data_IF_467131559222
#
_entry.id   IF_467131559222
#
_cell.length_a   1.000
_cell.length_b   1.000
_cell.length_c   1.000
_cell.angle_alpha   90.00
_cell.angle_beta   90.00
_cell.angle_gamma   90.00
#
_symmetry.space_group_name_H-M   'P 1'
#
loop_
_entity.id
_entity.type
_entity.pdbx_description
1 polymer ?
#
# COMPACT_ATOMS: atom_id res chain seq x y z
N UNK A 1 19.40 24.36 0.65
CA UNK A 1 20.79 23.40 0.67
C UNK A 1 20.35 22.48 -0.21
N UNK A 2 21.24 22.51 -1.48
CA UNK A 2 21.51 22.18 -2.72
C UNK A 2 21.92 20.68 -1.91
N UNK A 3 21.35 19.57 -1.71
CA UNK A 3 22.01 18.03 -0.89
C UNK A 3 22.37 17.45 -2.29
N UNK A 4 23.47 16.91 -2.39
CA UNK A 4 24.15 16.45 -3.64
C UNK A 4 23.83 14.66 -2.67
N UNK A 5 22.76 14.11 -3.59
CA UNK A 5 22.14 12.66 -2.97
C UNK A 5 23.87 11.79 -3.70
N UNK A 6 24.56 12.32 -4.17
CA UNK A 6 25.93 11.43 -4.96
C UNK A 6 27.16 12.15 -4.25
N UNK A 7 26.85 12.93 -2.85
CA UNK A 7 28.32 13.78 -2.73
C UNK A 7 29.26 11.97 -2.34
N UNK A 8 30.86 12.59 -2.65
CA UNK A 8 32.03 11.16 -2.52
C UNK A 8 32.12 10.97 -1.12
N UNK A 9 31.48 11.45 0.02
CA UNK A 9 31.77 11.12 1.43
C UNK A 9 30.60 10.29 1.66
N UNK A 10 29.62 9.98 0.74
CA UNK A 10 28.27 8.96 1.52
C UNK A 10 28.49 7.39 0.58
N UNK A 11 29.36 7.78 -0.96
CA UNK A 11 30.01 6.06 -1.62
C UNK A 11 30.33 5.42 -0.82
N UNK A 12 31.51 5.16 -0.04
CA UNK A 12 31.99 4.26 0.51
C UNK A 12 30.77 3.72 1.57
N UNK A 13 29.87 4.38 2.38
CA UNK A 13 28.44 3.31 2.50
C UNK A 13 27.45 2.91 1.79
N UNK A 14 27.30 2.93 0.35
CA UNK A 14 26.65 2.43 -1.12
C UNK A 14 27.01 0.92 -0.72
N UNK A 15 26.06 0.18 -1.11
CA UNK A 15 25.89 -1.38 -1.48
C UNK A 15 25.84 -1.81 -2.55
N UNK A 16 25.35 -1.48 -3.70
CA UNK A 16 24.68 -0.98 -5.00
C UNK A 16 24.47 -2.64 -5.18
N UNK A 17 25.38 -3.66 -5.10
CA UNK A 17 25.35 -5.00 -5.49
C UNK A 17 24.87 -6.26 -4.44
N UNK A 18 24.73 -5.61 -3.14
CA UNK A 18 23.83 -6.57 -1.86
C UNK A 18 22.73 -6.63 -2.61
N UNK A 19 22.35 -7.82 -3.15
CA UNK A 19 20.75 -8.37 -3.03
C UNK A 19 21.09 -9.41 -1.97
N UNK A 20 19.94 -8.77 -0.91
CA UNK A 20 19.57 -9.57 0.61
C UNK A 20 18.79 -11.15 -0.20
N UNK A 21 18.21 -11.17 -1.32
CA UNK A 21 17.80 -12.82 -1.73
C UNK A 21 18.64 -13.46 -2.26
N UNK A 22 19.90 -13.14 -2.74
CA UNK A 22 21.10 -13.63 -2.53
C UNK A 22 21.77 -15.21 -1.73
N UNK A 23 20.96 -16.61 -2.34
CA UNK A 23 20.91 -17.51 -1.99
C UNK A 23 19.70 -17.57 -0.35
N UNK A 24 18.37 -16.95 -1.21
CA UNK A 24 16.70 -17.04 -0.30
C UNK A 24 16.48 -18.18 -1.41
N UNK A 25 16.60 -19.39 -0.85
CA UNK A 25 15.47 -20.54 -1.71
C UNK A 25 14.16 -20.70 -1.40
N UNK A 26 13.21 -20.17 -2.01
CA UNK A 26 11.62 -20.26 -1.07
C UNK A 26 11.17 -22.18 -1.55
N UNK A 27 11.55 -22.76 -0.41
CA UNK A 27 10.74 -24.11 0.30
C UNK A 27 9.76 -24.33 0.77
N UNK A 28 8.60 -23.24 0.67
CA UNK A 28 7.47 -22.98 0.58
C UNK A 28 6.59 -23.94 -0.20
N UNK A 29 5.90 -24.96 -0.27
CA UNK A 29 4.67 -25.56 -1.47
C UNK A 29 3.71 -24.75 -1.10
N UNK A 30 3.43 -24.50 -2.08
CA UNK A 30 1.28 -23.70 -2.36
C UNK A 30 0.66 -25.10 -2.16
N UNK A 31 -0.11 -25.01 -1.21
CA UNK A 31 -1.39 -26.08 -1.34
C UNK A 31 -2.31 -25.73 -2.19
N UNK A 32 -3.18 -24.51 -2.44
CA UNK A 32 -3.97 -23.97 -3.16
C UNK A 32 -3.50 -22.51 -3.64
N UNK A 33 -4.16 -22.60 -5.20
CA UNK A 33 -3.97 -21.61 -6.07
C UNK A 33 -5.24 -20.92 -6.21
N UNK A 34 -4.98 -18.82 -6.05
CA UNK A 34 -6.18 -18.29 -6.93
C UNK A 34 -5.75 -17.96 -8.36
N UNK A 35 -6.45 -18.27 -9.06
CA UNK A 35 -6.29 -17.57 -10.21
C UNK A 35 -7.67 -16.88 -10.95
N UNK A 36 -7.77 -15.92 -11.29
CA UNK A 36 -8.72 -15.01 -12.01
C UNK A 36 -10.22 -15.28 -11.69
N UNK A 37 -10.23 -15.18 -10.06
CA UNK A 37 -11.87 -15.26 -9.88
C UNK A 37 -11.82 -16.80 -8.69
N UNK A 38 -10.72 -17.48 -9.12
CA UNK A 38 -10.74 -19.22 -8.50
C UNK A 38 -10.07 -19.59 -7.77
N UNK A 39 -10.52 -20.42 -7.17
CA UNK A 39 -9.65 -20.93 -5.80
C UNK A 39 -10.05 -22.54 -5.81
N UNK A 40 -8.86 -23.22 -6.10
CA UNK A 40 -8.65 -24.56 -5.93
C UNK A 40 -7.37 -24.96 -5.04
N UNK A 41 -8.02 -26.21 -4.87
CA UNK A 41 -6.59 -26.98 -3.90
C UNK A 41 -5.71 -27.99 -5.07
N UNK A 42 -4.54 -27.26 -4.92
CA UNK A 42 -3.46 -28.49 -5.93
C UNK A 42 -3.41 -29.91 -5.10
N UNK A 43 -2.93 -30.80 -6.87
CA UNK A 43 -3.23 -32.45 -6.35
C UNK A 43 -2.44 -32.71 -5.08
N UNK A 44 -1.27 -32.85 -5.43
CA UNK A 44 -0.52 -32.90 -4.31
C UNK A 44 -0.44 -32.68 -3.18
N UNK A 45 -1.51 -31.93 -2.48
CA UNK A 45 -1.80 -31.78 -1.41
C UNK A 45 -2.53 -32.80 -0.84
N UNK A 46 -1.96 -33.76 0.84
CA UNK A 46 -2.29 -34.44 1.56
C UNK A 46 -3.11 -34.14 2.44
N UNK A 47 -2.90 -32.74 2.96
CA UNK A 47 -4.14 -32.34 3.52
C UNK A 47 -5.14 -32.12 3.50
N UNK A 48 -6.35 -32.12 4.53
CA UNK A 48 -7.98 -31.67 4.04
C UNK A 48 -7.78 -29.83 4.21
N UNK A 49 -8.11 -29.20 3.37
CA UNK A 49 -8.07 -27.71 3.51
C UNK A 49 -9.48 -27.03 3.06
N UNK A 50 -9.58 -26.17 4.01
CA UNK A 50 -10.67 -24.80 3.60
C UNK A 50 -10.54 -23.75 3.24
N UNK A 51 -11.23 -22.92 2.79
CA UNK A 51 -11.44 -21.49 2.15
C UNK A 51 -12.26 -20.76 3.08
N UNK A 52 -12.31 -19.49 2.89
CA UNK A 52 -13.21 -18.14 3.33
C UNK A 52 -12.92 -17.35 2.68
N UNK A 53 -13.38 -16.39 2.48
CA UNK A 53 -13.70 -14.43 2.10
C UNK A 53 -13.31 -13.96 3.18
N UNK A 54 -12.68 -12.63 3.00
CA UNK A 54 -12.73 -12.26 4.39
C UNK A 54 -12.60 -10.88 3.19
N UNK A 55 -13.85 -9.86 4.26
CA UNK A 55 -14.06 -8.35 4.12
C UNK A 55 -13.44 -7.21 5.19
N UNK A 56 -12.75 -6.43 4.49
CA UNK A 56 -12.49 -5.25 5.61
C UNK A 56 -13.78 -4.55 6.01
N UNK A 57 -13.72 -4.27 7.44
CA UNK A 57 -14.35 -3.28 8.52
C UNK A 57 -13.84 -2.54 9.02
N UNK A 58 -13.71 -1.59 8.35
CA UNK A 58 -12.30 -0.28 8.74
C UNK A 58 -11.21 -1.07 8.46
N UNK A 59 -9.97 0.10 9.16
CA UNK A 59 -8.66 -0.41 9.23
C UNK A 59 -8.29 -1.10 10.08
N UNK A 60 -8.50 -1.17 10.81
CA UNK A 60 -8.12 -2.15 12.43
C UNK A 60 -8.94 -3.51 12.49
N UNK A 61 -10.45 -3.58 11.85
CA UNK A 61 -10.81 -4.98 11.87
C UNK A 61 -11.57 -5.68 10.38
N UNK A 62 -11.66 -6.80 10.50
CA UNK A 62 -12.46 -7.77 9.08
C UNK A 62 -13.44 -8.34 9.77
N UNK A 63 -14.32 -8.91 8.64
CA UNK A 63 -15.22 -9.75 8.61
C UNK A 63 -15.15 -10.92 8.09
N UNK A 64 -14.89 -12.17 9.02
CA UNK A 64 -14.72 -13.59 7.69
C UNK A 64 -15.98 -14.11 7.71
N UNK A 65 -15.71 -14.83 6.62
CA UNK A 65 -17.17 -15.47 5.70
C UNK A 65 -17.45 -16.94 6.63
N UNK A 66 -17.59 -18.13 6.01
CA UNK A 66 -18.18 -19.32 6.35
C UNK A 66 -16.66 -19.87 5.49
N UNK A 67 -16.31 -20.81 6.32
CA UNK A 67 -15.62 -21.88 5.82
C UNK A 67 -15.71 -22.92 4.98
N UNK A 68 -15.46 -22.82 3.77
CA UNK A 68 -15.86 -23.79 2.73
C UNK A 68 -15.07 -25.20 2.57
N UNK A 69 -15.03 -26.16 2.63
CA UNK A 69 -14.36 -27.03 2.78
C UNK A 69 -13.76 -27.50 1.24
N UNK A 70 -12.62 -27.75 0.77
CA UNK A 70 -11.88 -27.69 -0.87
C UNK A 70 -11.99 -29.55 -1.11
N UNK A 71 -12.49 -30.24 -2.01
CA UNK A 71 -11.82 -30.74 -2.93
C UNK A 71 -10.52 -30.73 -3.67
N UNK A 72 -10.10 -32.16 -3.92
CA UNK A 72 -8.52 -31.96 -5.17
C UNK A 72 -9.14 -31.94 -6.42
N UNK A 73 -8.75 -30.58 -6.50
CA UNK A 73 -9.09 -29.70 -8.08
C UNK A 73 -10.14 -29.64 -8.20
N UNK A 74 -10.96 -29.72 -7.49
CA UNK A 74 -12.87 -28.97 -7.65
C UNK A 74 -11.62 -27.41 -7.46
N UNK A 75 -13.05 -26.63 -8.19
CA UNK A 75 -12.84 -24.95 -8.24
C UNK A 75 -13.98 -24.01 -7.88
N UNK A 76 -13.14 -23.16 -7.18
CA UNK A 76 -14.62 -21.95 -6.54
C UNK A 76 -14.24 -20.77 -6.69
N UNK A 77 -15.43 -20.36 -7.36
CA UNK A 77 -14.91 -19.01 -7.34
C UNK A 77 -15.45 -17.75 -6.22
N UNK A 78 -15.11 -17.12 -6.28
CA UNK A 78 -14.71 -16.02 -5.26
C UNK A 78 -15.44 -14.55 -5.64
N UNK A 79 -15.63 -13.69 -5.04
CA UNK A 79 -16.45 -12.38 -5.51
C UNK A 79 -15.68 -11.36 -4.58
N UNK A 80 -14.52 -11.93 -3.61
CA UNK A 80 -14.03 -11.19 -2.42
C UNK A 80 -12.58 -10.82 -2.97
N UNK A 81 -12.11 -9.49 -2.35
CA UNK A 81 -10.30 -9.82 -2.85
C UNK A 81 -9.45 -10.81 -2.04
N UNK A 82 -10.12 -10.86 -0.97
CA UNK A 82 -8.89 -11.84 0.08
C UNK A 82 -9.44 -12.58 0.72
N UNK A 83 -9.36 -14.48 0.01
CA UNK A 83 -9.29 -15.43 0.07
C UNK A 83 -8.24 -16.32 1.25
N UNK A 84 -8.69 -16.46 2.20
CA UNK A 84 -8.20 -17.25 3.45
C UNK A 84 -8.13 -18.69 2.93
N UNK A 85 -7.03 -19.22 3.07
CA UNK A 85 -7.64 -20.46 2.94
C UNK A 85 -6.33 -21.63 4.61
N UNK A 86 -6.93 -22.25 4.84
CA UNK A 86 -6.39 -23.22 5.54
C UNK A 86 -6.31 -24.77 5.89
N UNK A 87 -4.94 -25.33 5.86
CA UNK A 87 -4.98 -26.70 5.38
C UNK A 87 -4.44 -27.53 7.02
N UNK A 88 -5.10 -28.90 6.94
CA UNK A 88 -4.60 -29.12 8.52
C UNK A 88 -4.38 -30.83 7.88
N UNK A 89 -3.58 -31.44 8.73
CA UNK A 89 -3.59 -32.96 9.36
C UNK A 89 -3.73 -33.37 10.40
N UNK A 90 -4.96 -33.85 11.20
CA UNK A 90 -5.41 -33.68 12.48
C UNK A 90 -5.90 -32.62 12.36
N UNK A 91 -4.82 -32.07 14.10
CA UNK A 91 -5.00 -31.12 14.68
C UNK A 91 -3.96 -30.07 14.06
N UNK A 92 -2.98 -30.32 13.31
CA UNK A 92 -1.76 -29.70 12.95
C UNK A 92 -2.19 -28.48 11.74
N UNK A 93 -1.83 -27.54 12.09
CA UNK A 93 -1.81 -26.78 10.53
C UNK A 93 -0.23 -27.42 9.51
N UNK A 94 -1.01 -27.70 8.56
CA UNK A 94 0.20 -27.83 7.29
C UNK A 94 0.23 -26.79 6.18
N UNK A 95 -1.08 -25.63 6.58
CA UNK A 95 -0.75 -24.96 5.05
C UNK A 95 -1.77 -23.96 5.91
N UNK A 96 -0.93 -22.70 5.41
CA UNK A 96 -1.91 -21.08 6.03
C UNK A 96 -1.93 -20.35 5.20
N UNK A 97 -2.78 -19.65 4.34
CA UNK A 97 -2.33 -18.19 3.11
C UNK A 97 -3.57 -17.58 3.25
N UNK A 98 -3.29 -16.28 2.68
CA UNK A 98 -4.06 -15.30 2.22
C UNK A 98 -3.61 -14.79 1.28
N UNK A 99 -4.82 -15.32 0.03
CA UNK A 99 -4.61 -15.42 -1.14
C UNK A 99 -5.34 -13.58 -1.53
N UNK A 100 -4.64 -12.97 -2.63
CA UNK A 100 -4.95 -11.62 -2.94
C UNK A 100 -5.24 -11.35 -4.20
N UNK A 101 -6.37 -10.94 -4.15
CA UNK A 101 -7.12 -10.30 -5.83
C UNK A 101 -7.84 -8.81 -5.42
N UNK A 102 -7.63 -8.55 -7.27
CA UNK A 102 -8.89 -7.32 -7.35
C UNK A 102 -10.22 -7.68 -8.18
N UNK A 103 -11.27 -7.69 -7.69
CA UNK A 103 -12.57 -8.18 -8.13
C UNK A 103 -12.95 -6.71 -8.57
N UNK A 104 -13.34 -6.29 -9.75
CA UNK A 104 -14.22 -5.75 -9.76
C UNK A 104 -15.81 -5.96 -9.06
N UNK A 105 -16.36 -4.39 -8.36
CA UNK A 105 -17.46 -4.27 -8.40
C UNK A 105 -18.52 -4.53 -9.06
N UNK A 106 -19.54 -5.40 -8.93
CA UNK A 106 -20.41 -5.67 -10.48
C UNK A 106 -21.71 -4.37 -9.82
N UNK A 107 -21.73 -3.53 -8.84
CA UNK A 107 -22.82 -2.73 -8.75
C UNK A 107 -22.43 -1.44 -8.67
N UNK A 108 -20.87 -1.42 -9.07
CA UNK A 108 -20.43 0.55 -9.05
C UNK A 108 -20.37 0.53 -10.81
N UNK A 109 -20.67 1.59 -10.53
CA UNK A 109 -20.77 2.15 -12.14
C UNK A 109 -19.08 3.06 -11.46
N UNK A 110 -18.19 2.68 -12.30
CA UNK A 110 -17.03 3.95 -12.40
C UNK A 110 -16.79 4.76 -13.28
N UNK A 111 -16.32 6.22 -12.81
CA UNK A 111 -15.75 6.95 -14.00
C UNK A 111 -14.71 6.75 -14.01
N UNK A 112 -14.89 7.01 -15.59
CA UNK A 112 -14.29 6.68 -17.00
C UNK A 112 -13.21 7.91 -17.38
N UNK A 113 -11.66 7.04 -17.00
CA UNK A 113 -11.01 8.19 -17.55
C UNK A 113 -11.24 8.69 -18.50
N UNK A 114 -10.77 10.11 -18.19
CA UNK A 114 -10.85 11.65 -19.80
C UNK A 114 -9.93 12.43 -18.96
N UNK A 115 -9.78 13.72 -19.68
CA UNK A 115 -8.70 15.02 -19.70
C UNK A 115 -8.95 15.14 -17.97
N UNK A 116 -10.34 15.10 -17.01
CA UNK A 116 -10.78 15.87 -16.31
C UNK A 116 -10.81 14.68 -14.78
N UNK A 117 -10.77 13.44 -15.41
CA UNK A 117 -10.70 12.46 -14.64
C UNK A 117 -9.33 11.56 -14.53
N UNK A 118 -8.27 11.58 -14.89
CA UNK A 118 -7.34 11.17 -14.84
C UNK A 118 -6.88 10.09 -14.06
N UNK A 119 -6.22 8.94 -14.41
CA UNK A 119 -5.35 7.94 -13.77
C UNK A 119 -4.87 8.44 -12.63
N UNK A 120 -4.76 8.69 -11.02
CA UNK A 120 -3.69 8.92 -9.86
C UNK A 120 -3.51 7.76 -9.20
N UNK A 121 -1.89 7.86 -9.34
CA UNK A 121 -1.10 6.68 -8.41
C UNK A 121 -0.38 7.60 -7.45
N UNK A 122 -0.55 7.20 -6.12
CA UNK A 122 0.10 7.97 -5.15
C UNK A 122 1.09 7.02 -4.43
N UNK A 123 2.36 7.33 -4.36
CA UNK A 123 2.90 5.98 -3.92
C UNK A 123 4.12 6.99 -2.64
N UNK A 124 4.00 6.65 -1.26
CA UNK A 124 4.34 6.99 -0.35
C UNK A 124 5.78 6.20 0.32
N UNK A 125 7.06 6.45 0.66
CA UNK A 125 8.26 5.59 0.80
C UNK A 125 8.05 6.03 2.03
N UNK A 126 7.97 5.32 3.59
CA UNK A 126 8.31 5.55 4.60
C UNK A 126 9.36 4.27 4.92
N UNK A 127 10.64 4.95 6.03
CA UNK A 127 10.99 6.25 6.17
C UNK A 127 12.50 6.71 5.25
N UNK A 128 12.34 6.02 4.26
CA UNK A 128 13.58 6.92 3.37
C UNK A 128 12.98 8.38 2.96
N UNK A 129 14.48 9.15 3.53
CA UNK A 129 14.71 10.23 3.05
C UNK A 129 14.87 10.47 1.29
N UNK A 130 14.54 11.63 0.99
CA UNK A 130 14.58 12.27 -0.12
C UNK A 130 15.44 11.75 -0.80
N UNK A 131 16.86 12.20 -0.54
CA UNK A 131 18.45 12.02 -0.96
C UNK A 131 18.94 10.07 -1.15
N UNK A 132 18.40 9.55 0.06
CA UNK A 132 18.49 8.37 0.02
C UNK A 132 17.83 7.34 -0.81
N UNK A 133 16.37 7.80 -0.84
CA UNK A 133 15.03 7.42 -2.10
C UNK A 133 16.07 7.34 -3.63
N UNK A 134 16.77 8.08 -3.64
CA UNK A 134 17.14 8.98 -5.27
C UNK A 134 18.35 8.12 -5.23
N UNK A 135 19.17 7.39 -4.09
CA UNK A 135 20.61 6.91 -4.43
C UNK A 135 20.04 5.18 -4.57
N UNK A 136 19.17 4.58 -3.63
CA UNK A 136 18.96 3.37 -3.32
C UNK A 136 17.90 2.87 -4.19
N UNK A 137 16.77 3.39 -4.47
CA UNK A 137 16.16 3.15 -5.08
C UNK A 137 16.09 3.32 -6.60
N UNK A 138 16.94 3.24 -7.24
CA UNK A 138 17.51 3.74 -8.93
C UNK A 138 16.26 2.96 -9.25
N UNK A 139 16.55 1.52 -9.26
CA UNK A 139 16.21 0.63 -9.99
C UNK A 139 14.46 1.04 -9.98
N UNK A 140 13.17 1.19 -8.81
CA UNK A 140 12.48 1.60 -8.55
C UNK A 140 12.13 3.04 -9.54
N UNK A 141 12.71 3.99 -9.04
CA UNK A 141 13.03 5.22 -10.44
C UNK A 141 12.94 4.83 -11.45
N UNK A 142 13.87 3.89 -11.82
CA UNK A 142 14.09 3.58 -13.19
C UNK A 142 12.74 2.60 -13.95
N UNK A 143 11.72 2.01 -13.04
CA UNK A 143 10.78 0.96 -13.51
C UNK A 143 9.69 1.99 -13.86
N UNK A 144 9.37 3.22 -13.27
CA UNK A 144 8.60 3.95 -13.67
C UNK A 144 8.37 4.60 -14.70
N UNK A 145 10.03 4.26 -15.58
CA UNK A 145 10.47 4.30 -16.83
C UNK A 145 9.43 3.62 -17.73
N UNK A 146 9.17 2.51 -17.55
CA UNK A 146 9.14 1.15 -18.61
C UNK A 146 7.38 0.65 -18.61
N UNK A 147 6.98 1.05 -17.99
CA UNK A 147 5.41 0.52 -18.31
C UNK A 147 4.52 1.17 -19.23
N UNK A 148 5.27 1.83 -19.98
CA UNK A 148 4.76 2.00 -21.44
C UNK A 148 5.79 2.47 -22.60
N UNK A 149 5.97 1.36 -23.17
CA UNK A 149 6.48 1.71 -24.94
C UNK A 149 7.75 1.91 -24.93
N UNK A 150 8.86 1.44 -25.76
CA UNK A 150 9.49 1.28 -26.32
C UNK A 150 9.65 3.07 -27.09
N UNK A 151 10.99 3.62 -26.33
CA UNK A 151 11.25 4.99 -27.37
C UNK A 151 13.02 4.63 -26.71
N UNK A 152 13.67 4.01 -27.31
CA UNK A 152 15.61 4.51 -27.43
C UNK A 152 16.13 5.77 -26.67
N UNK A 153 17.44 4.73 -26.80
CA UNK A 153 18.30 5.74 -25.72
C UNK A 153 18.91 5.39 -24.18
N UNK A 154 19.56 4.54 -23.54
CA UNK A 154 21.31 4.77 -23.46
C UNK A 154 21.88 5.85 -24.01
N UNK A 155 22.16 6.63 -22.68
CA UNK A 155 23.90 6.31 -22.55
C UNK A 155 23.82 7.47 -21.35
N UNK A 156 24.72 7.20 -20.52
CA UNK A 156 25.49 7.62 -19.35
C UNK A 156 24.52 7.77 -18.09
N UNK A 157 25.11 7.44 -17.10
CA UNK A 157 24.58 7.23 -15.37
C UNK A 157 24.79 8.73 -15.08
N UNK A 158 23.79 9.60 -15.11
CA UNK A 158 23.15 10.48 -14.48
C UNK A 158 21.97 10.90 -14.24
N UNK A 159 21.73 10.66 -13.20
CA UNK A 159 20.18 10.38 -12.33
C UNK A 159 18.46 10.79 -13.28
N UNK A 160 18.53 9.78 -13.94
CA UNK A 160 16.97 10.29 -14.77
C UNK A 160 15.71 10.27 -13.82
N UNK A 161 15.91 9.75 -12.86
CA UNK A 161 14.94 8.79 -11.78
C UNK A 161 13.64 9.64 -11.66
N UNK A 162 14.04 11.01 -10.84
CA UNK A 162 12.63 11.64 -10.53
C UNK A 162 12.12 12.47 -12.15
N UNK A 163 12.90 11.85 -13.05
CA UNK A 163 12.53 12.38 -14.33
C UNK A 163 11.93 11.57 -15.19
N UNK A 164 12.07 10.70 -15.34
CA UNK A 164 11.36 8.82 -15.42
C UNK A 164 9.63 9.30 -15.33
N UNK A 165 9.30 9.33 -14.22
CA UNK A 165 7.81 9.58 -13.43
C UNK A 165 7.13 10.75 -14.20
N UNK A 166 7.87 12.23 -13.74
CA UNK A 166 7.68 13.58 -14.71
C UNK A 166 7.43 13.38 -15.91
N UNK A 167 8.04 12.66 -16.53
CA UNK A 167 7.85 12.47 -18.41
C UNK A 167 7.14 11.81 -18.58
N UNK A 168 6.77 10.83 -17.86
CA UNK A 168 5.88 9.62 -18.30
C UNK A 168 4.62 9.87 -17.64
N UNK A 169 3.90 10.20 -16.59
CA UNK A 169 3.19 10.10 -15.71
C UNK A 169 2.98 11.73 -15.29
N UNK A 170 3.60 12.93 -15.71
CA UNK A 170 3.51 14.12 -15.56
C UNK A 170 3.48 14.30 -14.13
N UNK A 171 4.48 13.79 -13.20
CA UNK A 171 4.54 12.76 -11.77
C UNK A 171 5.33 14.18 -11.13
N UNK A 172 4.32 14.84 -9.77
CA UNK A 172 4.52 15.95 -9.52
C UNK A 172 5.75 15.42 -8.16
N UNK A 173 6.88 15.87 -8.09
CA UNK A 173 7.66 15.07 -6.78
C UNK A 173 7.62 16.41 -5.70
N UNK A 174 7.32 15.88 -4.95
CA UNK A 174 6.85 16.81 -3.23
C UNK A 174 8.14 16.84 -2.65
N UNK A 175 8.97 17.91 -2.82
CA UNK A 175 10.52 17.77 -2.38
C UNK A 175 10.47 17.90 -1.04
N UNK A 176 9.72 18.83 0.09
CA UNK A 176 9.56 18.85 1.42
C UNK A 176 7.86 18.46 1.63
N UNK A 177 8.30 17.80 2.46
CA UNK A 177 6.58 17.93 3.36
C UNK A 177 6.68 18.66 4.79
N UNK A 178 6.05 19.38 5.52
CA UNK A 178 6.52 20.18 6.79
C UNK A 178 5.90 18.51 7.61
N UNK A 179 7.22 18.78 8.67
CA UNK A 179 7.05 17.90 9.22
C UNK A 179 6.10 18.27 10.84
N UNK A 180 5.28 17.44 11.23
CA UNK A 180 4.24 18.10 11.66
C UNK A 180 4.77 17.42 13.56
N UNK A 181 5.05 16.48 13.22
CA UNK A 181 5.81 15.93 15.07
C UNK A 181 6.80 14.66 14.23
N UNK A 182 7.13 14.14 15.47
CA UNK A 182 7.69 12.57 15.01
C UNK A 182 6.63 11.26 14.82
N UNK A 183 7.33 10.39 14.25
CA UNK A 183 7.26 9.58 13.72
C UNK A 183 6.09 9.13 12.87
N UNK A 184 5.65 8.83 11.95
CA UNK A 184 4.61 8.96 10.57
C UNK A 184 3.34 8.91 11.15
N UNK A 185 2.48 8.91 11.86
CA UNK A 185 1.22 8.74 12.19
C UNK A 185 0.77 10.56 12.05
N UNK A 186 1.52 11.26 13.19
CA UNK A 186 0.91 13.13 12.85
C UNK A 186 1.19 13.43 11.49
N UNK A 187 2.47 13.01 10.90
CA UNK A 187 2.44 13.42 9.55
C UNK A 187 1.77 12.82 8.27
N UNK A 188 1.28 11.44 8.60
CA UNK A 188 0.23 10.80 7.75
C UNK A 188 -1.06 11.77 7.93
N UNK A 189 -1.27 12.51 9.02
CA UNK A 189 -2.65 12.69 8.92
C UNK A 189 -2.63 14.06 8.43
N UNK A 190 -1.61 15.07 8.23
CA UNK A 190 -1.13 15.84 7.51
C UNK A 190 -1.12 15.76 6.10
N UNK A 191 -0.41 14.93 5.66
CA UNK A 191 -0.73 14.77 4.20
C UNK A 191 -1.40 14.46 3.51
N UNK A 192 -2.56 13.65 4.67
CA UNK A 192 -3.82 12.58 3.70
C UNK A 192 -4.92 13.39 4.36
N UNK A 193 -5.15 14.03 5.57
CA UNK A 193 -6.21 14.95 6.05
C UNK A 193 -6.07 15.94 5.77
N UNK A 194 -4.61 16.81 6.15
CA UNK A 194 -4.79 18.55 6.00
C UNK A 194 -5.01 18.39 6.92
N UNK A 195 -5.12 17.66 8.31
CA UNK A 195 -4.77 18.26 9.69
C UNK A 195 -4.10 17.67 10.28
N UNK A 196 -4.08 18.54 11.62
CA UNK A 196 -3.00 18.72 12.66
C UNK A 196 -3.69 18.29 13.99
N UNK A 197 -2.45 16.75 14.43
CA UNK A 197 -3.74 16.33 15.35
C UNK A 197 -2.65 16.17 16.73
N UNK A 198 -2.19 17.14 16.61
CA UNK A 198 -0.90 17.47 17.38
C UNK A 198 -0.57 18.77 18.02
N UNK A 199 -0.73 19.34 19.45
CA UNK A 199 -0.78 20.67 19.79
C UNK A 199 0.72 21.16 19.48
N UNK A 200 0.67 22.44 19.46
CA UNK A 200 1.55 23.27 19.27
C UNK A 200 2.06 23.68 20.51
N UNK A 201 3.84 24.12 20.49
CA UNK A 201 3.89 25.20 21.81
C UNK A 201 3.14 26.52 21.52
N UNK A 202 2.57 26.74 23.00
CA UNK A 202 1.79 27.52 22.71
C UNK A 202 2.83 29.12 22.83
N UNK A 203 3.54 28.88 23.62
CA UNK A 203 4.60 30.09 23.74
C UNK A 203 5.26 30.66 22.07
N UNK A 204 5.30 29.60 21.25
CA UNK A 204 5.65 30.08 19.64
C UNK A 204 4.36 30.29 19.20
N UNK A 205 3.65 29.63 19.12
CA UNK A 205 1.73 29.34 18.57
C UNK A 205 1.10 30.21 19.42
N UNK A 206 1.05 30.94 19.59
CA UNK A 206 -0.39 31.50 20.80
C UNK A 206 -1.46 31.33 20.01
N UNK A 207 -2.65 31.17 20.87
CA UNK A 207 -4.40 31.24 20.00
C UNK A 207 -4.14 30.09 18.78
N UNK A 208 -3.25 29.35 18.29
CA UNK A 208 -2.81 28.29 17.51
C UNK A 208 -2.91 26.70 17.70
N UNK A 209 -2.16 26.95 19.10
CA UNK A 209 -1.63 25.66 19.63
C UNK A 209 -2.17 24.30 19.96
N UNK A 210 -3.79 24.76 19.84
CA UNK A 210 -4.91 23.52 20.01
C UNK A 210 -4.77 22.21 18.75
N UNK A 211 -4.66 21.01 18.85
CA UNK A 211 -4.81 20.55 17.65
C UNK A 211 -6.61 20.68 16.97
N UNK A 212 -6.32 19.96 15.39
CA UNK A 212 -7.60 20.74 15.04
C UNK A 212 -8.64 19.31 15.07
N UNK A 213 -7.53 18.31 15.18
CA UNK A 213 -8.25 16.89 15.63
C UNK A 213 -8.16 16.37 17.02
N UNK A 214 -8.67 17.26 17.79
CA UNK A 214 -8.79 16.59 19.07
C UNK A 214 -9.01 15.03 19.65
N UNK A 215 -8.63 13.73 20.47
CA UNK A 215 -9.13 13.00 20.01
C UNK A 215 -9.26 11.63 19.01
N UNK A 216 -8.58 12.23 17.74
CA UNK A 216 -8.15 12.01 16.88
C UNK A 216 -8.16 9.97 16.83
N UNK A 217 -7.38 9.81 17.78
CA UNK A 217 -7.06 8.25 18.07
C UNK A 217 -8.33 7.52 18.07
N UNK A 218 -9.31 7.90 19.36
CA UNK A 218 -10.82 7.33 19.77
C UNK A 218 -11.89 7.96 18.55
N UNK A 219 -11.46 8.55 17.70
CA UNK A 219 -12.43 9.32 16.38
C UNK A 219 -12.45 8.54 14.96
N UNK A 220 -11.10 8.31 15.36
CA UNK A 220 -10.77 7.69 13.89
C UNK A 220 -10.42 9.27 13.06
N UNK A 221 -10.19 8.96 11.46
CA UNK A 221 -9.43 9.39 10.45
C UNK A 221 -11.05 10.03 9.80
N UNK A 222 -11.54 11.12 10.04
CA UNK A 222 -12.82 11.54 8.94
C UNK A 222 -12.77 11.35 7.77
N UNK A 223 -13.50 10.68 6.94
CA UNK A 223 -13.04 10.16 5.68
C UNK A 223 -13.35 11.02 4.46
N UNK A 224 -14.15 12.14 5.22
CA UNK A 224 -14.80 12.98 4.11
C UNK A 224 -13.70 13.96 4.09
N UNK A 225 -12.43 14.22 4.66
CA UNK A 225 -11.27 14.89 4.71
C UNK A 225 -10.12 14.68 4.03
N UNK A 226 -10.22 13.28 3.70
CA UNK A 226 -9.00 12.44 3.30
C UNK A 226 -9.11 13.17 1.48
N UNK A 227 -7.70 13.17 1.24
CA UNK A 227 -7.38 13.49 -0.35
C UNK A 227 -7.78 12.28 -0.85
N UNK A 228 -8.09 11.23 -0.39
CA UNK A 228 -8.89 9.86 -1.25
C UNK A 228 -10.44 9.92 -1.70
N UNK A 229 -10.67 10.63 -0.38
CA UNK A 229 -12.49 10.90 -0.45
C UNK A 229 -12.97 11.48 -1.86
N UNK A 230 -11.78 13.03 -2.49
CA UNK A 230 -12.55 12.96 -3.79
C UNK A 230 -12.36 12.74 -5.00
N UNK A 231 -11.44 11.12 -4.74
CA UNK A 231 -11.68 10.51 -6.02
C UNK A 231 -12.87 9.28 -5.58
N UNK A 232 -12.76 9.19 -4.72
CA UNK A 232 -14.18 7.87 -4.42
C UNK A 232 -15.48 8.68 -4.46
N UNK A 233 -15.84 10.08 -4.53
CA UNK A 233 -16.58 10.44 -3.76
C UNK A 233 -17.05 10.79 -5.67
N UNK A 234 -16.24 11.01 -6.37
CA UNK A 234 -16.51 10.71 -7.77
C UNK A 234 -16.27 9.78 -8.90
N UNK A 235 -16.70 8.76 -7.64
CA UNK A 235 -16.48 6.98 -8.29
C UNK A 235 -15.78 6.51 -9.44
N UNK A 236 -14.20 7.36 -8.78
CA UNK A 236 -13.46 6.37 -9.36
C UNK A 236 -13.13 4.52 -8.60
N UNK A 237 -12.14 4.01 -9.58
CA UNK A 237 -12.11 2.88 -8.96
C UNK A 237 -10.95 3.27 -8.45
N UNK A 238 -11.05 2.54 -6.85
CA UNK A 238 -9.86 3.50 -5.84
C UNK A 238 -9.77 1.69 -5.38
N UNK A 239 -7.75 1.76 -5.40
CA UNK A 239 -7.17 0.65 -4.26
C UNK A 239 -6.29 1.68 -3.36
N UNK A 240 -5.97 1.17 -2.06
CA UNK A 240 -5.38 1.73 -0.96
C UNK A 240 -5.00 0.16 -0.71
N UNK A 241 -3.12 0.05 -0.42
CA UNK A 241 -2.61 -0.94 0.33
C UNK A 241 -1.41 0.00 0.78
N UNK A 242 -1.47 -0.86 2.74
CA UNK A 242 -0.50 -0.07 2.85
C UNK A 242 0.65 -1.49 4.04
N UNK A 243 1.04 -1.43 4.34
CA UNK A 243 2.26 -2.09 5.14
C UNK A 243 1.97 -2.06 7.03
N UNK A 244 2.71 -2.92 7.63
CA UNK A 244 2.57 -3.28 8.98
C UNK A 244 3.53 -1.98 9.99
N UNK A 245 3.45 -1.54 11.10
CA UNK A 245 1.99 -1.01 11.01
C UNK A 245 1.42 -0.13 10.28
N UNK A 246 -0.13 0.15 10.40
CA UNK A 246 -0.34 1.44 9.01
C UNK A 246 -0.29 2.41 10.14
N UNK A 247 -0.55 3.75 9.27
CA UNK A 247 -0.20 4.89 9.56
C UNK A 247 -1.29 5.45 10.71
N UNK A 248 -2.74 5.00 10.43
CA UNK A 248 -3.47 5.85 11.41
C UNK A 248 -3.65 4.52 12.65
N UNK A 249 -3.50 3.69 12.64
CA UNK A 249 -4.12 2.56 13.88
C UNK A 249 -2.80 2.51 14.62
N UNK A 250 -1.59 2.88 14.88
CA UNK A 250 -0.55 2.94 15.72
C UNK A 250 -0.46 3.61 16.82
N UNK A 251 -0.54 3.17 17.81
CA UNK A 251 -0.01 1.93 18.12
C UNK A 251 -1.74 1.47 18.94
N UNK A 252 -2.59 2.55 19.14
CA UNK A 252 -4.03 2.04 19.73
C UNK A 252 -5.09 3.20 19.36
N UNK A 253 -5.07 3.08 18.24
CA UNK A 253 -6.48 4.11 17.16
C UNK A 253 -7.25 3.70 16.32
N UNK A 254 -8.33 3.91 16.20
CA UNK A 254 -9.38 3.39 15.32
C UNK A 254 -8.89 3.31 14.06
N UNK A 255 -7.77 4.66 13.48
CA UNK A 255 -7.99 4.68 11.57
C UNK A 255 -8.90 5.01 10.74
N UNK A 256 -9.29 4.24 10.01
CA UNK A 256 -10.52 4.51 9.15
C UNK A 256 -12.17 3.44 9.46
N UNK A 257 -12.90 4.28 9.94
CA UNK A 257 -13.90 3.93 10.38
C UNK A 257 -14.55 3.05 9.76
N UNK A 258 -14.27 2.83 8.07
CA UNK A 258 -14.90 1.84 7.05
C UNK A 258 -13.47 1.65 6.09
N UNK A 259 -13.66 0.58 5.21
CA UNK A 259 -12.67 0.81 3.94
C UNK A 259 -12.73 2.14 3.17
N UNK A 260 -11.74 2.95 2.86
CA UNK A 260 -11.89 4.00 2.09
C UNK A 260 -11.96 4.02 1.08
N UNK A 261 -11.21 2.56 0.39
CA UNK A 261 -11.57 2.50 -1.35
C UNK A 261 -12.41 1.32 -1.19
N UNK A 262 -12.22 1.23 -2.38
CA UNK A 262 -12.93 0.13 -3.21
C UNK A 262 -12.38 -1.44 -2.92
N UNK A 263 -10.99 -1.09 -3.20
CA UNK A 263 -10.19 -2.22 -2.89
C UNK A 263 -8.91 -2.11 -2.04
N UNK A 264 -9.02 -2.42 -0.37
CA UNK A 264 -8.48 -2.08 0.41
C UNK A 264 -7.42 -2.93 1.07
N UNK A 265 -6.64 -3.30 1.31
CA UNK A 265 -5.18 -4.06 1.00
C UNK A 265 -4.38 -3.41 2.77
N UNK A 266 -4.74 -4.08 3.80
CA UNK A 266 -3.65 -4.51 4.83
C UNK A 266 -3.72 -6.09 5.42
#
# INVERSE_FOLDING_TARGET
MNLDPWNPEILPYLHPDRDPLKGCNVTRVMHTELKNGSIRMLDNTTSKCEYRCLYKDGEANFKSGKWTEMEKNAIYYESCDFVETHCTDGNTTTFRYIHAQVIRPTQKVFQKEDNLHPGVFIFILDSTSLSSGIRTMVKTNQVTSRIYSDFYLLYSCKSYDFEALRQLYDATTFYYHNKIDRNSRPNAYAIFSGTRTIDLDANRFPGRNNSEHPEFCKHGIKMNETVTYDFTNQTYASIMAEDWPSMFTYPNCHGFPKAPTDHYGR
#
